data_IF_591244816000
#
_entry.id   IF_591244816000
#
_cell.length_a   1.000
_cell.length_b   1.000
_cell.length_c   1.000
_cell.angle_alpha   90.00
_cell.angle_beta   90.00
_cell.angle_gamma   90.00
#
_symmetry.space_group_name_H-M   'P 1'
#
loop_
_entity.id
_entity.type
_entity.pdbx_description
1 polymer ?
#
# COMPACT_ATOMS: atom_id res chain seq x y z
N UNK A 1 -8.03 -24.15 0.76
CA UNK A 1 -6.80 -23.99 -0.14
C UNK A 1 -6.20 -25.59 -0.24
N UNK A 2 -6.41 -25.72 -1.85
CA UNK A 2 -6.09 -27.37 -2.22
C UNK A 2 -4.12 -27.49 -1.81
N UNK A 3 -4.27 -28.69 -1.72
CA UNK A 3 -3.05 -29.56 -1.31
C UNK A 3 -2.16 -28.78 -2.28
N UNK A 4 -2.52 -28.73 -3.63
CA UNK A 4 -1.33 -27.84 -4.79
C UNK A 4 -1.59 -26.69 -4.65
N UNK A 5 -2.06 -26.19 -3.99
CA UNK A 5 -2.33 -24.68 -4.39
C UNK A 5 -1.27 -24.27 -2.57
N UNK A 6 -1.20 -25.08 -1.97
CA UNK A 6 -0.49 -25.25 -0.60
C UNK A 6 1.43 -25.51 -1.21
N UNK A 7 1.30 -26.19 -1.93
CA UNK A 7 2.48 -26.74 -2.30
C UNK A 7 3.30 -25.66 -3.24
N UNK A 8 2.80 -25.45 -4.17
CA UNK A 8 3.17 -24.18 -5.24
C UNK A 8 3.62 -22.80 -3.87
N UNK A 9 2.56 -22.67 -3.09
CA UNK A 9 3.03 -21.31 -2.47
C UNK A 9 4.43 -22.12 -1.41
N UNK A 10 4.53 -23.11 -1.09
CA UNK A 10 5.52 -23.30 -0.47
C UNK A 10 6.81 -23.48 -1.24
N UNK A 11 6.76 -23.87 -2.19
CA UNK A 11 8.32 -23.95 -3.42
C UNK A 11 8.23 -22.35 -3.70
N UNK A 12 7.29 -21.46 -4.26
CA UNK A 12 7.45 -20.24 -4.32
C UNK A 12 8.20 -19.49 -3.24
N UNK A 13 7.92 -19.28 -2.04
CA UNK A 13 8.45 -19.33 -0.96
C UNK A 13 9.83 -19.29 -0.72
N UNK A 14 9.84 -20.94 -0.92
CA UNK A 14 11.44 -20.88 -0.79
C UNK A 14 12.33 -20.86 -1.98
N UNK A 15 11.73 -20.88 -3.16
CA UNK A 15 12.45 -19.67 -4.42
C UNK A 15 13.13 -18.68 -4.05
N UNK A 16 11.87 -17.48 -3.56
CA UNK A 16 12.35 -16.32 -2.97
C UNK A 16 13.13 -16.43 -1.92
N UNK A 17 13.35 -17.05 -1.14
CA UNK A 17 14.00 -16.88 0.22
C UNK A 17 15.63 -17.04 -0.31
N UNK A 18 15.85 -18.02 -1.22
CA UNK A 18 17.54 -18.32 -2.18
C UNK A 18 17.64 -17.21 -2.77
N UNK A 19 16.37 -16.33 -3.55
CA UNK A 19 16.95 -15.28 -4.38
C UNK A 19 17.06 -14.33 -3.64
N UNK A 20 16.32 -13.62 -2.54
CA UNK A 20 16.26 -12.66 -2.17
C UNK A 20 17.09 -12.26 -0.91
N UNK A 21 17.18 -13.59 -0.08
CA UNK A 21 17.66 -13.76 1.15
C UNK A 21 16.38 -13.32 2.01
N UNK A 22 16.88 -12.04 2.77
CA UNK A 22 16.27 -11.27 4.20
C UNK A 22 15.54 -10.69 3.40
N UNK A 23 15.29 -10.15 1.96
CA UNK A 23 14.43 -9.46 1.52
C UNK A 23 13.52 -9.58 0.98
N UNK A 24 13.04 -11.02 1.03
CA UNK A 24 12.32 -12.31 0.81
C UNK A 24 11.08 -11.56 1.12
N UNK A 25 10.39 -11.14 2.06
CA UNK A 25 9.68 -11.31 3.07
C UNK A 25 10.03 -10.16 3.88
N UNK A 26 8.65 -9.41 4.30
CA UNK A 26 8.57 -8.24 4.77
C UNK A 26 9.31 -8.41 6.12
N UNK A 27 8.73 -8.99 7.22
CA UNK A 27 9.41 -9.35 8.62
C UNK A 27 10.58 -9.69 8.39
N UNK A 28 11.06 -10.20 7.65
CA UNK A 28 12.38 -10.80 7.44
C UNK A 28 13.38 -9.65 7.29
N UNK A 29 13.09 -8.53 6.17
CA UNK A 29 13.76 -7.72 6.15
C UNK A 29 13.48 -6.40 7.21
N UNK A 30 12.75 -6.43 7.67
CA UNK A 30 12.45 -5.41 9.35
C UNK A 30 13.19 -6.18 10.58
N UNK A 31 12.91 -6.91 10.55
CA UNK A 31 14.13 -7.92 11.48
C UNK A 31 15.86 -7.87 11.35
N UNK A 32 16.01 -7.72 10.21
CA UNK A 32 17.35 -7.61 9.48
C UNK A 32 17.54 -6.15 9.84
N UNK A 33 17.04 -5.32 9.45
CA UNK A 33 16.85 -4.02 10.01
C UNK A 33 17.61 -3.49 11.22
N UNK A 34 16.32 -3.72 11.78
CA UNK A 34 15.96 -3.58 13.51
C UNK A 34 17.46 -4.44 13.96
N UNK A 35 17.96 -5.48 14.05
CA UNK A 35 19.16 -5.71 14.52
C UNK A 35 20.71 -4.92 13.71
N UNK A 36 20.51 -4.31 12.61
CA UNK A 36 21.26 -2.96 12.74
C UNK A 36 20.83 -2.03 13.21
N UNK A 37 19.81 -1.48 14.07
CA UNK A 37 20.03 -0.05 14.87
C UNK A 37 18.29 0.56 14.38
N UNK A 38 18.01 0.11 13.18
CA UNK A 38 16.57 0.80 12.78
C UNK A 38 15.39 0.46 13.98
N UNK A 39 14.32 1.52 13.69
CA UNK A 39 13.08 0.83 14.84
C UNK A 39 12.08 1.10 13.79
N UNK A 40 11.52 -0.31 12.94
CA UNK A 40 10.77 -0.42 12.15
C UNK A 40 9.92 -1.32 13.02
N UNK A 41 8.57 -0.77 12.87
CA UNK A 41 7.40 -1.77 13.33
C UNK A 41 6.99 -2.68 12.42
N UNK A 42 6.72 -4.12 13.27
CA UNK A 42 6.63 -5.25 12.31
C UNK A 42 5.59 -5.45 12.06
N UNK A 43 4.49 -4.85 12.11
CA UNK A 43 3.03 -4.04 11.71
C UNK A 43 3.15 -3.71 9.78
N UNK A 44 4.57 -3.41 9.54
CA UNK A 44 4.77 -2.59 8.53
C UNK A 44 4.38 -3.72 7.42
N UNK A 45 3.96 -3.08 5.90
CA UNK A 45 3.77 -4.45 4.91
C UNK A 45 4.31 -3.60 3.75
N UNK A 46 4.79 -4.92 2.78
CA UNK A 46 5.19 -4.29 1.89
C UNK A 46 4.87 -5.63 0.68
N UNK A 47 4.35 -5.05 0.08
CA UNK A 47 3.93 -6.27 -1.58
C UNK A 47 5.11 -7.28 -2.08
N UNK A 48 6.36 -6.32 -2.61
CA UNK A 48 7.26 -6.69 -3.37
C UNK A 48 8.82 -6.18 -2.42
N UNK A 49 8.65 -6.54 -1.28
CA UNK A 49 10.10 -5.95 -0.45
C UNK A 49 11.50 -6.42 -1.01
N UNK A 50 11.65 -7.44 -2.13
CA UNK A 50 12.60 -7.12 -2.44
C UNK A 50 13.13 -5.80 -4.00
N UNK A 51 11.73 -4.81 -4.40
CA UNK A 51 11.94 -3.77 -4.82
C UNK A 51 12.30 -2.67 -4.28
N UNK A 52 12.10 -2.54 -2.82
CA UNK A 52 11.49 -1.44 -1.62
C UNK A 52 13.23 -1.48 -1.22
N UNK A 53 13.71 -0.11 -1.49
CA UNK A 53 14.70 0.19 -0.79
C UNK A 53 15.15 1.22 1.00
N UNK A 54 15.19 0.34 1.38
CA UNK A 54 15.62 1.06 2.81
C UNK A 54 17.06 1.09 3.37
N UNK A 55 17.47 2.23 3.31
CA UNK A 55 18.64 2.88 3.95
C UNK A 55 19.48 1.98 4.45
N UNK A 56 20.48 0.95 4.41
CA UNK A 56 21.18 -0.27 4.69
C UNK A 56 22.55 0.76 5.48
N UNK A 57 22.73 1.35 5.34
CA UNK A 57 24.12 2.50 5.30
C UNK A 57 24.15 2.85 6.81
N UNK A 58 22.92 3.15 7.37
CA UNK A 58 23.13 4.01 8.32
C UNK A 58 21.58 3.60 9.22
N UNK A 59 21.26 2.41 9.59
CA UNK A 59 20.11 2.17 9.76
C UNK A 59 19.56 2.04 10.56
N UNK A 60 20.22 3.04 11.97
CA UNK A 60 19.95 3.57 13.47
C UNK A 60 19.24 4.71 13.23
N UNK A 61 19.39 5.45 11.62
CA UNK A 61 18.68 6.85 11.52
C UNK A 61 17.54 6.48 11.25
N UNK A 62 17.06 5.70 11.18
CA UNK A 62 15.03 5.01 10.40
C UNK A 62 14.15 4.77 11.50
N UNK A 63 13.26 5.57 11.68
CA UNK A 63 12.25 5.05 12.40
C UNK A 63 11.18 4.65 11.48
N UNK A 64 10.07 4.16 12.24
CA UNK A 64 8.94 3.80 11.00
C UNK A 64 7.74 3.10 12.43
N UNK A 65 6.65 3.70 12.26
CA UNK A 65 5.71 3.15 13.19
C UNK A 65 4.77 2.32 12.35
N UNK A 66 3.78 2.39 13.15
CA UNK A 66 2.84 0.79 12.90
C UNK A 66 1.63 1.37 11.63
N UNK A 67 1.29 0.04 11.34
CA UNK A 67 0.26 0.15 10.01
C UNK A 67 1.00 0.68 8.68
N UNK A 68 2.40 0.88 8.64
CA UNK A 68 2.97 1.95 7.02
C UNK A 68 3.01 1.19 6.28
N UNK A 69 2.11 0.88 5.28
CA UNK A 69 2.52 0.25 3.83
C UNK A 69 3.33 0.79 3.04
N UNK A 70 4.53 0.08 2.53
CA UNK A 70 5.50 0.34 1.72
C UNK A 70 5.12 -0.25 0.24
N UNK A 71 4.67 0.42 -1.26
CA UNK A 71 4.90 -0.31 -2.30
C UNK A 71 5.97 -0.08 -3.15
N UNK A 72 5.63 -1.03 -4.22
CA UNK A 72 6.74 -1.39 -5.29
C UNK A 72 7.78 -0.14 -5.52
N UNK A 73 9.20 -0.41 -5.26
CA UNK A 73 9.99 0.18 -6.02
C UNK A 73 10.52 1.41 -4.96
N UNK A 74 9.55 1.76 -3.60
CA UNK A 74 10.04 3.03 -3.10
C UNK A 74 11.13 2.64 -2.35
N UNK A 75 11.67 4.25 -2.04
CA UNK A 75 12.98 4.45 -1.60
C UNK A 75 13.24 5.48 -0.31
N UNK A 76 13.87 4.89 0.67
CA UNK A 76 14.06 5.81 2.18
C UNK A 76 15.16 5.99 2.56
N UNK A 77 15.52 7.10 2.49
CA UNK A 77 17.36 7.85 2.14
C UNK A 77 17.55 8.18 3.52
N UNK A 78 18.82 7.53 4.05
CA UNK A 78 19.16 8.37 5.20
C UNK A 78 20.46 9.02 5.51
N UNK A 79 20.63 9.01 3.95
CA UNK A 79 22.29 10.05 3.28
C UNK A 79 21.81 10.46 2.22
N UNK A 80 22.60 11.39 1.84
CA UNK A 80 22.79 11.62 0.70
C UNK A 80 24.10 12.15 0.08
N UNK A 81 24.67 11.63 -1.41
CA UNK A 81 25.84 11.72 -1.57
C UNK A 81 25.77 13.15 -2.53
N UNK A 82 25.37 13.93 -3.25
CA UNK A 82 25.08 15.13 -3.68
C UNK A 82 26.22 16.27 -3.51
N UNK A 83 26.70 16.41 -2.12
CA UNK A 83 28.22 16.90 -1.82
C UNK A 83 29.00 16.98 -2.49
N UNK A 84 29.71 15.26 -3.17
CA UNK A 84 30.36 15.43 -3.70
C UNK A 84 30.73 16.39 -5.14
N UNK A 85 29.69 16.85 -5.80
CA UNK A 85 30.05 17.86 -6.52
C UNK A 85 30.62 18.80 -5.90
N UNK A 86 30.24 19.82 -5.16
CA UNK A 86 31.09 20.76 -3.84
C UNK A 86 32.09 19.96 -3.49
N UNK A 87 32.16 18.87 -3.08
CA UNK A 87 34.19 18.63 -2.66
C UNK A 87 34.81 18.57 -4.46
N UNK A 88 34.32 18.23 -5.24
CA UNK A 88 35.08 18.22 -6.93
C UNK A 88 35.83 19.61 -7.09
N UNK A 89 34.48 20.93 -6.34
CA UNK A 89 35.23 22.23 -6.52
C UNK A 89 36.10 22.84 -5.43
N UNK A 90 35.83 22.74 -4.02
CA UNK A 90 36.71 23.13 -3.58
C UNK A 90 37.31 22.01 -2.37
N UNK A 91 37.13 20.84 -2.76
CA UNK A 91 37.99 19.95 -1.96
C UNK A 91 37.50 19.49 -0.24
N UNK A 92 36.68 20.27 0.24
CA UNK A 92 35.70 19.91 1.29
C UNK A 92 34.28 18.52 1.33
N UNK A 93 35.20 17.94 2.09
CA UNK A 93 33.66 17.23 2.19
C UNK A 93 32.30 17.50 3.30
N UNK A 94 31.04 17.55 3.01
CA UNK A 94 30.07 18.45 2.90
C UNK A 94 29.15 16.66 3.36
N UNK A 95 29.30 16.21 4.33
CA UNK A 95 28.75 14.90 4.30
C UNK A 95 27.15 15.48 5.00
N UNK A 96 26.14 14.52 4.31
CA UNK A 96 24.68 14.21 4.60
C UNK A 96 24.00 13.06 4.96
N UNK A 97 23.69 12.93 6.51
CA UNK A 97 23.40 11.93 7.30
C UNK A 97 22.22 12.56 8.47
N UNK A 98 21.31 11.97 7.87
CA UNK A 98 20.02 12.86 8.79
C UNK A 98 18.95 11.91 8.65
N UNK A 99 18.20 11.68 10.34
CA UNK A 99 17.57 10.81 10.64
C UNK A 99 15.87 10.90 9.85
N UNK A 100 15.61 9.90 9.37
CA UNK A 100 14.23 9.66 8.74
C UNK A 100 13.19 8.95 9.36
N UNK A 101 11.52 9.73 9.68
CA UNK A 101 10.84 9.75 10.89
C UNK A 101 9.46 8.92 10.12
N UNK A 102 9.10 8.41 10.43
CA UNK A 102 7.44 7.91 9.31
C UNK A 102 6.57 7.72 10.58
N UNK A 103 5.53 8.02 11.16
CA UNK A 103 3.98 7.92 11.80
C UNK A 103 3.40 6.77 11.53
N UNK A 104 2.56 6.43 12.45
CA UNK A 104 1.50 5.65 12.39
C UNK A 104 0.78 5.73 10.96
N UNK A 105 0.18 4.54 9.92
CA UNK A 105 -0.80 4.95 9.66
C UNK A 105 -0.52 5.36 7.97
N UNK A 106 0.39 4.68 7.32
CA UNK A 106 1.70 5.90 6.52
C UNK A 106 1.25 5.07 4.82
N UNK A 107 0.94 5.43 3.93
CA UNK A 107 0.92 5.01 2.80
C UNK A 107 1.79 5.63 1.98
N UNK A 108 2.80 4.61 1.20
CA UNK A 108 4.17 4.85 0.04
C UNK A 108 3.55 4.31 -0.99
N UNK A 109 3.45 5.38 -2.00
CA UNK A 109 3.09 5.17 -3.13
C UNK A 109 3.85 3.94 -4.09
N UNK A 110 3.85 3.91 -4.98
CA UNK A 110 4.60 3.17 -6.08
C UNK A 110 6.12 3.88 -6.26
N UNK A 111 7.16 3.66 -6.32
CA UNK A 111 8.27 4.27 -6.59
C UNK A 111 8.47 5.48 -6.28
N UNK A 112 7.90 6.04 -4.93
CA UNK A 112 7.97 7.27 -4.48
C UNK A 112 9.27 7.60 -3.52
N UNK A 113 9.71 8.26 -3.23
CA UNK A 113 11.47 8.46 -3.02
C UNK A 113 10.81 9.39 -1.41
N UNK A 114 11.38 9.35 -0.05
CA UNK A 114 11.69 9.96 0.97
C UNK A 114 13.28 9.90 1.03
N UNK A 115 13.36 11.70 1.30
CA UNK A 115 14.88 11.72 1.46
C UNK A 115 15.41 11.79 3.01
N UNK A 116 16.56 11.54 2.98
CA UNK A 116 16.98 11.94 4.26
C UNK A 116 16.66 13.23 5.02
N UNK A 117 16.97 13.26 6.23
CA UNK A 117 16.37 14.54 7.15
C UNK A 117 14.24 14.71 6.90
N UNK A 118 14.05 13.90 6.52
CA UNK A 118 11.98 14.23 6.56
C UNK A 118 11.28 13.55 7.97
N UNK A 119 10.66 14.06 8.35
CA UNK A 119 9.57 13.22 9.42
C UNK A 119 8.07 13.69 8.88
N UNK A 120 7.66 12.19 8.63
CA UNK A 120 6.70 12.71 7.85
C UNK A 120 5.50 12.05 9.60
N UNK A 121 4.32 13.00 9.09
CA UNK A 121 3.55 12.62 10.50
C UNK A 121 2.54 11.53 10.59
N UNK A 122 1.70 10.99 10.99
CA UNK A 122 0.45 10.16 11.15
C UNK A 122 -0.62 10.10 10.00
N UNK A 123 -1.30 9.10 9.55
CA UNK A 123 -2.13 9.44 8.63
C UNK A 123 -2.09 10.18 7.24
N UNK A 124 -1.10 9.73 6.60
CA UNK A 124 -0.26 10.27 5.81
C UNK A 124 -0.64 9.38 4.19
N UNK A 125 -0.97 9.87 2.74
CA UNK A 125 -0.91 9.69 1.55
C UNK A 125 0.35 9.95 0.95
N UNK A 126 1.29 9.28 0.56
CA UNK A 126 2.22 9.85 -0.81
C UNK A 126 2.09 9.36 -1.74
N UNK A 127 1.74 9.96 -2.87
CA UNK A 127 0.86 9.30 -4.19
C UNK A 127 2.85 8.64 -4.98
N UNK A 128 2.19 7.36 -5.85
CA UNK A 128 3.42 7.01 -6.54
C UNK A 128 4.29 8.51 -7.64
N UNK A 129 5.37 7.76 -7.50
CA UNK A 129 6.34 8.61 -8.37
C UNK A 129 6.56 10.04 -7.45
N UNK A 130 6.06 10.10 -6.31
CA UNK A 130 6.26 11.78 -5.46
C UNK A 130 7.90 11.52 -4.81
N UNK A 131 8.59 12.83 -4.67
CA UNK A 131 9.37 13.14 -3.94
C UNK A 131 9.60 14.06 -2.53
N UNK A 132 9.48 13.10 -1.58
CA UNK A 132 9.65 13.75 -0.22
C UNK A 132 10.84 14.38 0.40
N UNK A 133 10.70 16.09 0.30
CA UNK A 133 12.50 16.43 0.02
C UNK A 133 11.96 17.28 1.03
N UNK A 134 10.75 17.89 2.12
CA UNK A 134 10.67 18.06 3.43
C UNK A 134 9.51 17.70 4.39
N UNK A 135 9.65 17.84 5.63
CA UNK A 135 8.96 16.71 6.38
C UNK A 135 7.41 17.18 6.54
N UNK A 136 6.56 16.70 6.18
CA UNK A 136 5.57 16.64 6.10
C UNK A 136 4.77 16.70 7.93
N UNK A 137 4.16 17.80 8.02
CA UNK A 137 3.51 18.29 9.50
C UNK A 137 2.45 17.93 9.41
N UNK A 138 1.38 17.80 8.59
CA UNK A 138 -0.17 17.89 8.49
C UNK A 138 -0.17 16.31 7.74
N UNK A 139 -1.72 15.59 8.51
CA UNK A 139 -2.21 14.85 7.84
C UNK A 139 -3.20 14.79 6.36
N UNK A 140 -2.81 13.92 5.16
CA UNK A 140 -3.45 14.02 3.80
C UNK A 140 -3.02 13.62 2.79
N UNK A 141 -3.60 13.71 1.49
CA UNK A 141 -2.83 12.95 0.50
C UNK A 141 -1.53 14.18 -0.18
N UNK A 142 -0.22 13.59 -0.67
CA UNK A 142 1.06 14.34 -0.99
C UNK A 142 1.50 13.61 -2.07
N UNK A 143 1.56 14.20 -2.90
CA UNK A 143 1.97 14.00 -4.80
C UNK A 143 2.95 14.70 -5.46
N UNK A 144 3.36 14.44 -5.85
CA UNK A 144 4.22 15.69 -7.17
C UNK A 144 6.08 15.28 -6.48
N UNK A 145 6.81 15.77 -7.29
CA UNK A 145 8.32 16.15 -7.50
C UNK A 145 8.49 17.40 -7.49
N UNK A 146 8.55 18.39 -6.55
CA UNK A 146 8.87 17.54 -5.18
C UNK A 146 7.26 17.74 -4.48
N UNK A 147 6.64 16.64 -3.77
CA UNK A 147 5.86 16.37 -3.20
C UNK A 147 4.88 17.39 -2.36
N UNK A 148 3.83 17.86 -2.47
CA UNK A 148 3.23 18.82 -2.14
C UNK A 148 2.04 18.26 -1.71
N UNK A 149 0.99 18.90 -1.17
CA UNK A 149 -0.29 18.48 -0.13
C UNK A 149 -1.39 18.73 -1.09
N UNK A 150 -1.84 17.64 -1.88
CA UNK A 150 -2.92 17.81 -3.08
C UNK A 150 -4.52 17.71 -2.96
N UNK A 151 -4.56 17.08 -0.94
CA UNK A 151 -5.92 17.38 -0.65
C UNK A 151 -5.77 16.45 0.90
N UNK A 152 -6.88 16.73 1.78
CA UNK A 152 -7.27 15.95 3.17
C UNK A 152 -7.43 14.49 2.86
N UNK A 153 -8.03 13.94 4.10
CA UNK A 153 -8.15 12.51 3.99
C UNK A 153 -9.83 12.48 3.79
N UNK A 154 -10.27 13.40 4.16
CA UNK A 154 -11.72 13.52 4.13
C UNK A 154 -12.11 13.35 2.73
N UNK A 155 -11.37 14.51 2.17
CA UNK A 155 -11.72 15.08 0.53
C UNK A 155 -11.55 13.36 -0.26
N UNK A 156 -10.06 13.16 0.34
CA UNK A 156 -9.84 11.63 -0.40
C UNK A 156 -11.14 10.66 -0.33
N UNK A 157 -11.72 10.21 0.56
CA UNK A 157 -12.45 9.59 1.63
C UNK A 157 -13.66 10.14 0.09
N UNK A 158 -14.09 11.40 0.05
CA UNK A 158 -15.62 11.50 -0.37
C UNK A 158 -15.47 11.33 -1.93
N UNK A 159 -13.95 11.42 -2.05
CA UNK A 159 -13.76 11.15 -3.78
C UNK A 159 -13.63 9.79 -4.13
N UNK A 160 -12.90 9.02 -3.21
CA UNK A 160 -13.58 7.49 -3.09
C UNK A 160 -15.06 6.81 -3.28
N UNK A 161 -15.92 7.61 -2.14
CA UNK A 161 -16.99 7.02 -1.92
C UNK A 161 -17.90 7.69 -3.33
N UNK A 162 -17.58 8.60 -4.03
CA UNK A 162 -18.33 8.69 -5.29
C UNK A 162 -18.32 7.91 -6.41
N UNK A 163 -16.86 7.00 -6.13
CA UNK A 163 -16.38 6.68 -7.96
C UNK A 163 -16.48 5.31 -7.58
N UNK A 164 -16.69 4.76 -6.47
CA UNK A 164 -16.54 3.10 -6.47
C UNK A 164 -17.68 3.11 -7.08
N UNK A 165 -18.87 2.86 -7.45
CA UNK A 165 -20.07 2.45 -8.25
C UNK A 165 -19.75 2.11 -9.18
N UNK A 166 -19.23 3.24 -9.96
CA UNK A 166 -19.33 3.67 -11.52
C UNK A 166 -18.04 3.37 -12.10
N UNK A 167 -17.08 3.16 -10.96
CA UNK A 167 -15.71 2.01 -11.17
C UNK A 167 -15.92 0.24 -11.00
N UNK A 168 -16.64 0.15 -10.30
CA UNK A 168 -17.46 -1.13 -9.93
C UNK A 168 -18.06 -1.54 -11.45
N UNK A 169 -18.87 -0.65 -11.85
CA UNK A 169 -19.38 -1.31 -13.11
C UNK A 169 -18.79 -0.90 -14.39
N UNK A 170 -17.45 -0.27 -14.81
CA UNK A 170 -16.55 0.25 -15.97
C UNK A 170 -16.01 -1.45 -15.78
N UNK A 171 -15.45 -2.14 -14.29
CA UNK A 171 -14.62 -3.38 -14.37
C UNK A 171 -15.79 -4.32 -14.91
N UNK A 172 -17.10 -4.61 -14.43
CA UNK A 172 -18.10 -5.39 -14.98
C UNK A 172 -17.75 -5.57 -16.55
N UNK A 173 -18.54 -4.08 -17.20
CA UNK A 173 -18.48 -3.69 -18.53
C UNK A 173 -16.80 -4.88 -19.15
N UNK A 174 -15.56 -4.27 -18.77
CA UNK A 174 -14.98 -4.31 -19.20
C UNK A 174 -14.52 -6.25 -19.62
N UNK A 175 -14.80 -6.52 -18.29
CA UNK A 175 -14.74 -8.05 -17.69
C UNK A 175 -15.45 -8.51 -18.96
N UNK A 176 -17.09 -8.10 -19.23
CA UNK A 176 -17.77 -8.38 -19.92
C UNK A 176 -17.51 -8.73 -21.30
N UNK A 177 -17.02 -7.38 -21.99
CA UNK A 177 -16.58 -7.38 -23.11
C UNK A 177 -15.48 -8.82 -23.60
N UNK A 178 -14.16 -8.72 -22.69
CA UNK A 178 -13.22 -9.51 -22.90
C UNK A 178 -13.78 -11.01 -22.43
N UNK A 179 -14.48 -11.57 -21.98
CA UNK A 179 -14.64 -12.68 -21.48
C UNK A 179 -16.38 -13.45 -21.88
N UNK A 180 -16.90 -12.72 -22.63
CA UNK A 180 -18.45 -12.38 -23.24
C UNK A 180 -19.16 -13.23 -22.42
N UNK A 181 -19.18 -12.73 -21.09
CA UNK A 181 -19.68 -13.30 -19.99
C UNK A 181 -19.97 -12.07 -18.69
N UNK A 182 -20.43 -11.93 -17.81
CA UNK A 182 -20.63 -11.19 -16.02
C UNK A 182 -19.54 -11.75 -15.36
N UNK A 183 -18.69 -11.20 -14.46
CA UNK A 183 -18.17 -11.61 -14.38
C UNK A 183 -18.81 -12.27 -12.32
N UNK A 184 -17.75 -13.19 -12.12
CA UNK A 184 -18.00 -13.75 -10.90
C UNK A 184 -17.80 -12.83 -9.47
N UNK A 185 -18.11 -12.37 -8.42
CA UNK A 185 -18.68 -11.86 -7.08
C UNK A 185 -16.43 -11.37 -7.21
N UNK A 186 -15.91 -12.78 -6.55
CA UNK A 186 -14.64 -12.21 -6.69
C UNK A 186 -13.71 -11.83 -7.48
N UNK A 187 -13.75 -11.44 -8.56
CA UNK A 187 -13.09 -10.03 -9.21
C UNK A 187 -13.83 -8.52 -8.65
N UNK A 188 -14.79 -8.96 -8.01
CA UNK A 188 -15.08 -7.08 -7.25
C UNK A 188 -14.80 -7.44 -5.76
N UNK A 189 -13.27 -7.70 -5.79
CA UNK A 189 -12.54 -7.62 -4.60
C UNK A 189 -12.26 -6.69 -3.85
N UNK A 190 -12.22 -5.72 -4.53
CA UNK A 190 -12.32 -4.28 -3.92
C UNK A 190 -13.26 -3.52 -3.65
N UNK A 191 -14.31 -4.37 -4.92
CA UNK A 191 -15.60 -3.51 -4.12
C UNK A 191 -16.97 -4.15 -4.09
N UNK A 192 -16.74 -5.29 -2.69
CA UNK A 192 -17.55 -6.15 -2.16
C UNK A 192 -18.64 -5.61 -1.42
N UNK A 193 -17.89 -4.52 -0.81
CA UNK A 193 -18.66 -3.45 0.26
C UNK A 193 -20.22 -2.94 -0.61
N UNK A 194 -20.23 -3.32 -1.53
CA UNK A 194 -21.16 -2.32 -2.31
C UNK A 194 -22.31 -3.39 -2.49
N UNK A 195 -21.78 -4.73 -2.25
CA UNK A 195 -23.15 -5.92 -2.32
C UNK A 195 -22.94 -7.17 -1.40
N UNK A 196 -22.09 -7.31 -0.42
CA UNK A 196 -21.86 -8.50 0.29
C UNK A 196 -22.77 -8.58 1.69
N UNK A 197 -23.42 -9.17 1.91
CA UNK A 197 -24.26 -9.72 3.06
C UNK A 197 -23.21 -9.49 4.39
N UNK A 198 -23.80 -8.73 5.65
CA UNK A 198 -22.98 -8.91 6.70
C UNK A 198 -22.30 -10.02 8.09
N UNK A 199 -21.95 -11.18 6.83
CA UNK A 199 -21.43 -12.13 7.70
C UNK A 199 -19.83 -12.91 7.05
N UNK A 200 -19.08 -12.44 7.99
CA UNK A 200 -17.73 -12.74 7.52
C UNK A 200 -17.35 -14.28 7.34
N UNK A 201 -17.96 -15.36 7.74
CA UNK A 201 -18.08 -16.79 7.57
C UNK A 201 -18.12 -16.94 6.04
N UNK A 202 -19.13 -16.46 5.15
CA UNK A 202 -19.13 -16.88 3.88
C UNK A 202 -18.11 -15.94 2.90
N UNK A 203 -17.57 -15.07 3.51
CA UNK A 203 -16.22 -14.37 2.69
C UNK A 203 -15.33 -15.09 1.90
N UNK A 204 -15.38 -15.07 0.48
CA UNK A 204 -14.11 -15.35 -0.51
C UNK A 204 -12.92 -15.27 0.04
N UNK A 205 -11.16 -15.52 0.13
CA UNK A 205 -10.11 -15.41 0.77
C UNK A 205 -9.77 -14.17 -0.21
N UNK A 206 -9.78 -13.74 -1.29
CA UNK A 206 -9.84 -12.70 -1.66
C UNK A 206 -10.34 -11.19 -1.41
N UNK A 207 -11.29 -11.11 0.01
CA UNK A 207 -12.44 -10.27 0.23
C UNK A 207 -11.66 -10.28 1.47
N UNK A 208 -11.26 -11.13 2.20
CA UNK A 208 -10.42 -11.28 3.33
C UNK A 208 -9.28 -10.92 3.47
N UNK A 209 -8.56 -10.88 2.17
CA UNK A 209 -6.92 -10.55 2.14
C UNK A 209 -7.39 -8.68 1.80
N UNK A 210 -8.27 -8.82 1.49
CA UNK A 210 -8.46 -6.46 1.05
C UNK A 210 -8.35 -6.34 2.63
N UNK A 211 -9.53 -6.83 3.36
CA UNK A 211 -9.54 -6.45 4.69
C UNK A 211 -8.30 -7.09 6.02
N UNK A 212 -7.65 -7.55 5.62
CA UNK A 212 -6.12 -7.86 6.38
C UNK A 212 -4.46 -7.10 6.20
N UNK A 213 -4.82 -5.82 5.25
CA UNK A 213 -3.68 -4.99 4.95
C UNK A 213 -4.12 -3.97 6.22
N UNK A 214 -2.47 -4.20 6.75
CA UNK A 214 -2.12 -2.94 7.54
C UNK A 214 -2.54 -2.96 8.88
N UNK A 215 -2.65 -4.24 9.69
CA UNK A 215 -2.68 -4.35 11.45
C UNK A 215 -4.40 -3.94 11.74
N UNK A 216 -5.22 -3.23 10.11
CA UNK A 216 -6.13 -2.86 11.28
C UNK A 216 -7.73 -3.55 10.70
N UNK A 217 -7.61 -5.29 10.64
CA UNK A 217 -8.29 -6.50 10.57
C UNK A 217 -9.14 -6.02 11.46
N UNK A 218 -9.30 -6.12 12.42
CA UNK A 218 -10.38 -6.53 13.67
C UNK A 218 -10.97 -5.06 13.28
N UNK A 219 -10.70 -3.71 12.80
CA UNK A 219 -11.61 -2.54 13.07
C UNK A 219 -12.28 -2.85 11.40
N UNK A 220 -11.71 -3.37 10.74
CA UNK A 220 -12.17 -3.54 9.34
C UNK A 220 -13.82 -5.08 9.32
N UNK A 221 -13.13 -5.47 9.99
CA UNK A 221 -13.89 -6.60 10.11
C UNK A 221 -15.43 -6.03 10.82
N UNK A 222 -15.08 -5.29 12.21
CA UNK A 222 -16.07 -4.66 13.07
C UNK A 222 -16.99 -3.34 12.10
N UNK A 223 -16.38 -2.45 11.24
CA UNK A 223 -16.37 -1.90 10.24
C UNK A 223 -17.11 -2.71 9.25
N UNK A 224 -17.21 -3.55 8.64
CA UNK A 224 -18.07 -4.82 7.34
C UNK A 224 -19.15 -5.21 8.44
N UNK A 225 -19.23 -5.71 9.59
CA UNK A 225 -20.33 -5.96 9.90
C UNK A 225 -21.35 -5.12 10.00
N UNK A 226 -20.86 -3.63 10.81
CA UNK A 226 -21.56 -2.54 10.84
C UNK A 226 -21.86 -2.10 9.33
N UNK A 227 -21.59 -2.29 8.17
CA UNK A 227 -21.74 -1.81 7.01
C UNK A 227 -23.51 -1.65 6.36
N UNK A 228 -23.81 -0.98 5.55
CA UNK A 228 -25.07 -0.91 5.36
C UNK A 228 -24.85 -1.30 3.48
N UNK A 229 -24.67 -2.25 3.04
CA UNK A 229 -24.38 -2.15 1.64
C UNK A 229 -25.31 -1.53 0.45
N UNK A 230 -24.79 -0.78 -0.58
CA UNK A 230 -25.97 -0.61 -1.70
C UNK A 230 -26.72 -1.43 -2.20
N UNK A 231 -26.52 -2.53 -2.29
CA UNK A 231 -27.02 -3.57 -2.84
C UNK A 231 -27.52 -4.56 -2.17
N UNK A 232 -28.73 -5.38 -2.08
CA UNK A 232 -29.42 -6.39 -1.17
C UNK A 232 -28.85 -7.81 -1.71
N UNK A 233 -27.40 -8.04 -2.12
CA UNK A 233 -26.77 -9.05 -2.69
C UNK A 233 -25.90 -8.82 -3.80
N UNK A 234 -25.44 -9.68 -4.18
CA UNK A 234 -24.66 -10.22 -5.52
C UNK A 234 -25.46 -9.76 -6.43
N UNK A 235 -26.73 -10.56 -6.81
CA UNK A 235 -27.20 -10.99 -7.62
C UNK A 235 -28.51 -9.28 -7.90
N UNK A 236 -28.46 -8.82 -6.88
CA UNK A 236 -29.07 -7.15 -7.05
C UNK A 236 -28.42 -6.40 -7.64
N UNK A 237 -26.90 -6.04 -7.17
CA UNK A 237 -25.45 -5.32 -7.92
C UNK A 237 -25.44 -5.67 -9.40
N UNK A 238 -25.23 -7.14 -9.33
CA UNK A 238 -25.49 -7.71 -11.21
C UNK A 238 -26.27 -7.24 -11.97
N UNK A 239 -27.48 -7.27 -11.21
CA UNK A 239 -28.57 -6.60 -12.24
C UNK A 239 -28.28 -5.85 -12.38
N UNK A 240 -28.34 -4.47 -11.45
CA UNK A 240 -27.85 -2.88 -11.76
C UNK A 240 -27.53 -2.74 -13.11
N UNK A 241 -26.28 -3.83 -12.95
CA UNK A 241 -24.99 -3.66 -13.53
C UNK A 241 -25.47 -3.64 -15.32
N UNK A 242 -25.89 -4.68 -15.60
CA UNK A 242 -26.78 -5.22 -16.80
C UNK A 242 -27.43 -4.57 -17.19
N UNK A 243 -28.11 -3.52 -17.23
CA UNK A 243 -29.10 -2.81 -17.58
C UNK A 243 -28.62 -1.47 -17.55
N UNK A 244 -27.26 -1.12 -17.32
CA UNK A 244 -26.78 -0.39 -17.51
C UNK A 244 -25.49 -0.41 -18.63
N UNK A 245 -24.87 -1.53 -18.79
CA UNK A 245 -24.28 -1.99 -20.03
C UNK A 245 -24.78 -2.11 -21.22
N UNK A 246 -26.40 -2.75 -20.83
CA UNK A 246 -27.14 -2.67 -22.22
C UNK A 246 -27.15 -1.41 -22.85
N UNK A 247 -27.37 -0.03 -21.97
CA UNK A 247 -27.61 1.37 -22.56
C UNK A 247 -27.05 1.90 -23.26
N UNK A 248 -25.52 1.29 -23.64
CA UNK A 248 -24.33 1.93 -24.06
C UNK A 248 -24.43 1.32 -25.47
#
# INVERSE_FOLDING_TARGET
MSWKESLKYRINRLRRRLLYSYRAETLRYIRRLNRLGAKIDESVSMSVPESVRLDETTPWMLEIGKNVYIAEGVKIMTHDASWMVLAGEDGIARGHIAPVSIGDNVFLGIDSIVMCNVKICDNVIVGAGAVVTSSIRTPGVYAGNPARKVMDLEQMKAVRDSRQLKEALVLAREYQKKYGKFPPREVFDEYFWLFEEKDLSGLPECFRRQMTHSGNRKKMEEAFLASEPEFAGYDAFRKWCEERICRE
#
